data_IF_628183253176
#
_entry.id   IF_628183253176
#
_cell.length_a   1.000
_cell.length_b   1.000
_cell.length_c   1.000
_cell.angle_alpha   90.00
_cell.angle_beta   90.00
_cell.angle_gamma   90.00
#
_symmetry.space_group_name_H-M   'P 1'
#
loop_
_entity.id
_entity.type
_entity.pdbx_description
1 polymer ?
#
# COMPACT_ATOMS: atom_id res chain seq x y z
N UNK A 1 -1.77 3.69 -3.69
CA UNK A 1 -2.41 2.70 -3.94
C UNK A 1 -3.50 3.57 -3.74
N UNK A 2 -4.63 3.49 -4.88
CA UNK A 2 -5.87 3.75 -4.95
C UNK A 2 -7.28 2.85 -4.60
N UNK A 3 -8.14 2.84 -4.47
CA UNK A 3 -9.21 1.76 -4.66
C UNK A 3 -10.41 2.58 -4.78
N UNK A 4 -10.90 1.68 -6.29
CA UNK A 4 -12.32 2.36 -7.20
C UNK A 4 -12.09 4.42 -7.41
N UNK A 5 -11.03 4.53 -7.74
CA UNK A 5 -10.62 5.63 -7.80
C UNK A 5 -10.20 6.84 -6.33
N UNK A 6 -10.21 6.48 -5.44
CA UNK A 6 -9.87 7.24 -4.59
C UNK A 6 -8.74 6.57 -3.85
N UNK A 7 -7.83 7.31 -3.62
CA UNK A 7 -6.29 7.54 -2.84
C UNK A 7 -6.62 7.37 -1.59
N UNK A 8 -5.91 5.69 -0.83
CA UNK A 8 -5.93 5.53 0.41
C UNK A 8 -5.48 6.34 1.09
N UNK A 9 -4.25 6.58 1.16
CA UNK A 9 -3.03 7.64 2.07
C UNK A 9 -3.86 8.94 1.90
N UNK A 10 -3.58 9.44 3.34
CA UNK A 10 -4.25 10.88 3.07
C UNK A 10 -3.23 12.29 3.86
N UNK A 11 -2.62 11.29 5.03
CA UNK A 11 -1.60 12.04 5.58
C UNK A 11 -0.23 10.86 5.82
N UNK A 12 0.80 11.88 5.36
CA UNK A 12 2.09 10.93 5.81
C UNK A 12 3.02 12.17 7.04
N UNK A 13 3.00 11.71 7.80
CA UNK A 13 3.65 13.02 8.72
C UNK A 13 5.25 11.88 9.02
N UNK A 14 6.70 12.60 9.04
CA UNK A 14 7.64 12.23 9.13
C UNK A 14 8.20 12.87 10.19
N UNK A 15 9.08 12.12 11.59
CA UNK A 15 9.65 12.37 12.63
C UNK A 15 10.82 12.11 12.58
N UNK A 16 11.62 12.96 12.97
CA UNK A 16 12.75 13.23 13.17
C UNK A 16 13.76 14.03 14.15
N UNK A 17 14.62 13.51 14.62
CA UNK A 17 15.99 14.52 15.53
C UNK A 17 16.66 15.29 14.71
N UNK A 18 17.23 16.65 14.87
CA UNK A 18 18.06 17.65 14.28
C UNK A 18 19.29 17.31 14.60
N UNK A 19 19.40 16.77 16.02
CA UNK A 19 20.97 16.12 16.01
C UNK A 19 21.29 14.81 16.32
N UNK A 20 20.62 14.06 16.45
CA UNK A 20 20.89 12.26 16.56
C UNK A 20 21.24 12.01 15.01
N UNK A 21 22.23 11.24 15.32
CA UNK A 21 22.98 10.37 14.29
C UNK A 21 22.23 9.64 13.69
N UNK A 22 20.92 8.79 14.93
CA UNK A 22 19.79 8.30 13.98
C UNK A 22 18.91 8.67 12.86
N UNK A 23 19.03 9.76 12.84
CA UNK A 23 18.18 10.88 11.92
C UNK A 23 18.97 11.56 10.92
N UNK A 24 20.34 11.14 11.13
CA UNK A 24 20.90 11.63 9.45
C UNK A 24 20.53 11.32 8.15
N UNK A 25 20.05 10.25 7.86
CA UNK A 25 19.46 9.69 6.66
C UNK A 25 18.57 10.66 6.46
N UNK A 26 17.29 10.74 7.29
CA UNK A 26 16.21 11.64 7.07
C UNK A 26 16.52 13.14 6.75
N UNK A 27 17.57 13.96 7.70
CA UNK A 27 18.11 15.46 7.45
C UNK A 27 18.54 15.52 6.08
N UNK A 28 19.56 14.55 5.94
CA UNK A 28 20.14 14.57 4.33
C UNK A 28 18.60 14.57 3.17
N UNK A 29 17.83 13.86 3.56
CA UNK A 29 16.57 13.63 2.66
C UNK A 29 16.16 15.20 2.41
N UNK A 30 15.72 15.32 3.76
CA UNK A 30 15.28 16.80 3.82
C UNK A 30 15.77 17.74 2.87
N UNK A 31 17.19 17.85 3.20
CA UNK A 31 18.48 18.46 2.66
C UNK A 31 18.12 18.67 0.67
N UNK A 32 18.43 17.78 0.56
CA UNK A 32 18.31 17.33 -0.89
C UNK A 32 17.12 17.86 -1.49
N UNK A 33 16.38 18.27 -1.12
CA UNK A 33 15.32 18.63 -1.70
C UNK A 33 14.06 17.80 -2.36
N UNK A 34 14.55 16.28 -2.15
CA UNK A 34 13.57 15.22 -2.80
C UNK A 34 12.02 15.38 -2.27
N UNK A 35 12.09 14.95 -1.07
CA UNK A 35 10.86 15.64 -0.45
C UNK A 35 9.85 16.43 -1.04
N UNK A 36 10.08 17.86 -1.01
CA UNK A 36 9.16 18.64 -1.80
C UNK A 36 8.75 18.34 -3.53
N UNK A 37 9.84 17.75 -4.21
CA UNK A 37 10.07 17.24 -5.44
C UNK A 37 8.57 16.10 -5.60
N UNK A 38 8.89 14.96 -4.93
CA UNK A 38 7.82 13.92 -4.14
C UNK A 38 6.26 14.27 -3.86
N UNK A 39 6.40 15.58 -2.89
CA UNK A 39 5.15 16.28 -2.51
C UNK A 39 4.48 16.90 -4.17
N UNK A 40 5.05 17.19 -5.21
CA UNK A 40 4.60 18.26 -6.19
C UNK A 40 3.86 17.20 -6.81
N UNK A 41 4.72 15.53 -7.31
CA UNK A 41 3.69 14.50 -7.97
C UNK A 41 2.76 14.02 -7.22
N UNK A 42 2.58 14.69 -6.05
CA UNK A 42 0.87 13.55 -5.34
C UNK A 42 0.68 14.91 -4.62
N UNK A 43 -0.41 15.99 -4.94
CA UNK A 43 -0.93 16.71 -4.41
C UNK A 43 -2.08 16.58 -3.62
N UNK A 44 -2.77 15.75 -3.45
CA UNK A 44 -4.06 15.13 -2.73
C UNK A 44 -3.84 14.85 -1.36
N UNK A 45 -2.21 14.57 -1.28
CA UNK A 45 -1.60 14.03 0.00
C UNK A 45 -1.29 15.00 1.18
N UNK A 46 -1.30 15.12 2.21
CA UNK A 46 -0.95 16.01 3.28
C UNK A 46 0.39 15.46 3.90
N UNK A 47 1.55 15.93 3.57
CA UNK A 47 2.75 15.75 4.26
C UNK A 47 3.32 16.80 5.44
N UNK A 48 3.47 15.93 6.37
CA UNK A 48 3.72 16.99 8.06
C UNK A 48 5.06 16.52 8.35
N UNK A 49 5.88 17.15 8.72
CA UNK A 49 7.69 16.91 9.07
C UNK A 49 7.41 17.54 10.37
N UNK A 50 8.17 16.86 11.23
CA UNK A 50 8.00 17.15 12.74
C UNK A 50 9.32 16.51 13.66
N UNK A 51 10.06 18.20 14.19
CA UNK A 51 11.35 17.38 15.06
C UNK A 51 10.58 17.08 16.23
N UNK A 52 11.54 15.74 16.49
CA UNK A 52 11.22 14.98 17.91
C UNK A 52 12.39 14.92 18.44
N UNK A 53 13.61 15.74 18.71
CA UNK A 53 14.42 15.87 19.84
C UNK A 53 14.83 14.77 20.94
N UNK A 54 15.62 14.27 20.87
CA UNK A 54 16.00 12.67 21.58
C UNK A 54 14.97 11.46 21.01
N UNK A 55 14.79 11.34 20.12
CA UNK A 55 13.88 10.15 19.83
C UNK A 55 14.54 9.46 18.08
N UNK A 56 14.34 8.49 18.26
CA UNK A 56 14.37 7.77 17.02
C UNK A 56 13.87 8.54 15.89
N UNK A 57 13.91 8.33 14.27
CA UNK A 57 13.21 8.95 13.49
C UNK A 57 12.39 7.75 13.11
N UNK A 58 11.12 8.01 12.25
CA UNK A 58 9.87 7.26 11.67
C UNK A 58 8.69 8.12 10.88
N UNK A 59 8.36 7.07 10.17
CA UNK A 59 7.34 7.75 9.22
C UNK A 59 6.13 7.01 9.65
N UNK A 60 5.31 7.70 9.42
CA UNK A 60 3.83 7.49 10.03
C UNK A 60 2.90 7.54 9.09
N UNK A 61 1.76 7.02 8.56
CA UNK A 61 0.97 7.27 7.22
C UNK A 61 -0.75 6.88 8.19
N UNK A 62 -1.35 7.93 7.60
CA UNK A 62 -3.05 7.89 7.49
C UNK A 62 -3.69 7.91 6.79
N UNK A 63 -4.41 6.17 7.20
CA UNK A 63 -5.31 6.51 5.40
C UNK A 63 -6.92 6.09 5.96
N UNK A 64 -7.27 6.23 4.94
CA UNK A 64 -9.17 6.48 4.78
C UNK A 64 -9.13 5.24 5.36
N UNK A 65 -8.86 3.85 5.24
CA UNK A 65 -9.41 2.39 5.52
C UNK A 65 -8.93 2.12 7.09
N UNK A 66 -8.12 3.45 7.69
CA UNK A 66 -8.14 2.69 9.12
C UNK A 66 -8.98 3.27 9.63
N UNK A 67 -9.79 2.58 9.63
CA UNK A 67 -11.19 2.57 10.37
C UNK A 67 -11.11 2.21 11.94
N UNK A 68 -9.64 0.97 11.91
CA UNK A 68 -9.34 0.46 13.51
C UNK A 68 -8.78 0.92 14.30
N UNK A 69 -8.00 1.96 14.14
CA UNK A 69 -6.76 2.51 15.25
C UNK A 69 -5.25 1.49 14.56
N UNK A 70 -5.28 0.81 13.16
CA UNK A 70 -4.00 0.27 12.23
C UNK A 70 -3.08 1.80 12.66
N UNK A 71 -1.85 1.47 13.25
CA UNK A 71 -1.01 2.39 13.14
C UNK A 71 0.15 1.97 12.27
N UNK A 72 -0.38 2.06 10.97
CA UNK A 72 1.08 2.36 9.78
C UNK A 72 2.32 3.59 10.25
N UNK A 73 3.51 2.52 10.83
CA UNK A 73 4.66 3.52 10.78
C UNK A 73 5.85 2.63 10.65
N UNK A 74 6.67 2.96 10.35
CA UNK A 74 7.81 2.59 9.81
C UNK A 74 9.10 3.16 10.13
N UNK A 75 10.20 2.43 10.96
CA UNK A 75 11.02 2.96 11.37
C UNK A 75 12.31 3.46 10.38
N UNK A 76 12.72 4.51 10.30
CA UNK A 76 13.99 5.41 9.55
C UNK A 76 15.45 5.46 9.79
N UNK A 77 15.84 4.86 10.98
CA UNK A 77 16.72 5.01 11.61
C UNK A 77 17.97 3.98 10.71
N UNK A 78 18.99 5.50 10.79
CA UNK A 78 20.07 5.08 10.11
C UNK A 78 21.11 4.48 11.22
N UNK A 79 21.45 3.35 10.32
CA UNK A 79 23.08 2.53 11.41
C UNK A 79 24.18 2.89 10.53
N UNK A 80 25.39 2.69 10.94
CA UNK A 80 26.65 2.31 9.71
C UNK A 80 26.46 1.52 9.01
N UNK A 81 26.03 0.08 9.33
CA UNK A 81 25.85 -0.95 8.18
C UNK A 81 24.46 -0.60 7.34
N UNK A 82 23.59 0.19 7.96
CA UNK A 82 22.39 0.15 6.71
C UNK A 82 21.62 1.66 6.73
N UNK A 83 21.91 2.61 6.25
CA UNK A 83 20.76 3.60 5.54
C UNK A 83 19.42 3.31 5.25
N UNK A 84 18.62 3.54 5.71
CA UNK A 84 16.96 3.29 5.31
C UNK A 84 16.89 4.57 3.81
N UNK A 85 16.51 4.12 2.45
CA UNK A 85 16.25 4.74 1.52
C UNK A 85 14.49 5.30 2.24
N UNK A 86 14.95 6.43 2.31
CA UNK A 86 13.64 7.23 2.83
C UNK A 86 12.46 7.40 1.84
N UNK A 87 13.09 7.63 0.35
CA UNK A 87 11.82 7.44 -0.47
C UNK A 87 11.69 6.59 -1.32
N UNK A 88 11.71 5.04 -0.68
CA UNK A 88 11.39 3.78 -0.92
C UNK A 88 10.13 3.93 -0.09
N UNK A 89 10.86 3.70 0.90
CA UNK A 89 9.99 4.12 2.05
C UNK A 89 8.60 4.82 2.06
N UNK A 90 8.89 6.23 1.92
CA UNK A 90 7.80 7.05 0.87
C UNK A 90 6.92 6.32 0.00
N UNK A 91 7.53 5.82 -0.87
CA UNK A 91 6.71 5.02 -1.94
C UNK A 91 5.94 3.65 -1.64
N UNK A 92 6.35 2.86 -0.79
CA UNK A 92 5.48 1.64 0.23
C UNK A 92 4.81 2.24 0.66
N UNK A 93 4.58 3.09 1.16
CA UNK A 93 3.48 3.79 2.49
C UNK A 93 2.38 4.25 0.80
N UNK A 94 2.85 4.95 0.20
CA UNK A 94 1.77 5.60 -1.10
C UNK A 94 1.18 4.08 -1.34
N UNK A 95 2.29 2.87 -2.00
CA UNK A 95 1.21 1.70 -2.21
C UNK A 95 1.09 1.39 -1.81
N UNK A 96 0.55 1.57 -0.44
CA UNK A 96 -0.22 0.62 0.62
C UNK A 96 -1.79 0.72 0.63
N UNK A 97 -2.60 -0.55 0.44
CA UNK A 97 -3.79 -0.47 0.72
C UNK A 97 -4.49 0.70 2.23
N UNK A 98 -3.48 0.45 3.21
CA UNK A 98 -3.91 0.86 4.83
C UNK A 98 -4.95 -0.29 5.46
N UNK A 99 -4.78 -1.13 4.53
CA UNK A 99 -5.56 -2.55 5.95
C UNK A 99 -4.58 -3.41 6.47
N UNK A 100 -4.70 -3.66 7.90
CA UNK A 100 -3.92 -4.93 8.35
C UNK A 100 -3.40 -6.17 7.27
N UNK A 101 -2.13 -6.17 6.51
CA UNK A 101 -1.35 -7.26 6.31
C UNK A 101 -2.24 -8.82 7.12
N UNK A 102 -2.93 -9.24 5.82
CA UNK A 102 -2.93 -10.65 6.03
C UNK A 102 -2.96 -11.46 4.95
N UNK A 103 -2.11 -13.17 5.53
CA UNK A 103 -2.05 -13.96 5.14
C UNK A 103 -3.21 -14.27 3.84
N UNK A 104 -3.01 -13.73 2.63
CA UNK A 104 -3.61 -14.38 1.46
C UNK A 104 -3.87 -15.89 0.90
N UNK A 105 -5.18 -16.59 0.99
CA UNK A 105 -5.37 -18.15 0.99
C UNK A 105 -4.98 -18.71 -0.27
N UNK A 106 -5.56 -17.59 -1.18
CA UNK A 106 -5.57 -17.64 -2.71
C UNK A 106 -5.24 -16.22 -3.35
N UNK A 107 -4.64 -16.76 -4.73
CA UNK A 107 -4.36 -15.84 -5.60
C UNK A 107 -5.60 -14.80 -6.25
N UNK A 108 -7.38 -15.12 -5.94
CA UNK A 108 -7.99 -14.75 -6.78
C UNK A 108 -8.99 -14.70 -5.81
N UNK A 109 -9.69 -13.58 -5.45
CA UNK A 109 -11.11 -13.75 -4.67
C UNK A 109 -12.27 -12.67 -5.70
N UNK A 110 -13.28 -13.63 -5.58
CA UNK A 110 -14.09 -13.17 -6.97
C UNK A 110 -15.70 -13.60 -5.39
N UNK A 111 -16.55 -12.32 -5.60
CA UNK A 111 -18.23 -12.73 -5.44
C UNK A 111 -18.82 -13.63 -6.35
N UNK A 112 -18.30 -13.70 -7.59
CA UNK A 112 -19.13 -14.33 -9.10
C UNK A 112 -18.04 -14.99 -9.00
N UNK A 113 -18.18 -16.71 -8.64
CA UNK A 113 -17.28 -17.63 -8.45
C UNK A 113 -17.73 -18.39 -10.03
N UNK A 114 -18.68 -18.42 -10.32
CA UNK A 114 -19.09 -18.99 -11.63
C UNK A 114 -20.58 -18.21 -12.24
N UNK A 115 -20.08 -18.04 -13.35
CA UNK A 115 -20.67 -17.56 -14.70
C UNK A 115 -22.28 -17.98 -15.00
N UNK A 116 -22.06 -19.41 -15.46
CA UNK A 116 -23.15 -20.23 -15.90
C UNK A 116 -23.83 -20.72 -14.74
N UNK A 117 -23.58 -21.00 -13.65
CA UNK A 117 -24.20 -22.03 -12.43
C UNK A 117 -23.22 -22.76 -11.53
N UNK A 118 -23.22 -22.84 -10.14
CA UNK A 118 -22.31 -24.50 -9.95
C UNK A 118 -22.56 -25.69 -10.48
N UNK A 119 -21.88 -26.33 -10.66
CA UNK A 119 -22.24 -27.94 -10.95
C UNK A 119 -22.77 -28.47 -9.47
N UNK A 120 -23.96 -28.95 -9.81
CA UNK A 120 -24.70 -29.41 -9.04
C UNK A 120 -25.34 -30.97 -9.54
N UNK A 121 -25.61 -31.88 -8.97
CA UNK A 121 -25.83 -33.27 -8.99
C UNK A 121 -27.38 -33.04 -9.96
N UNK A 122 -28.62 -32.37 -10.20
CA UNK A 122 -29.41 -32.25 -10.32
C UNK A 122 -29.27 -31.53 -11.39
N UNK A 123 -27.96 -31.25 -12.35
CA UNK A 123 -27.57 -30.38 -13.65
C UNK A 123 -27.93 -31.84 -14.72
N UNK A 124 -29.31 -31.62 -15.18
CA UNK A 124 -29.26 -32.90 -16.13
C UNK A 124 -28.48 -32.22 -17.03
N UNK A 125 -27.34 -32.06 -17.54
CA UNK A 125 -26.20 -31.54 -19.14
C UNK A 125 -26.42 -32.58 -19.78
N UNK A 126 -26.49 -33.54 -19.22
CA UNK A 126 -26.32 -35.19 -19.67
C UNK A 126 -27.54 -35.24 -20.61
N UNK A 127 -28.80 -34.48 -20.18
CA UNK A 127 -29.87 -35.07 -21.10
C UNK A 127 -30.20 -33.35 -21.99
N UNK A 128 -29.08 -32.57 -22.16
CA UNK A 128 -29.58 -31.75 -23.11
C UNK A 128 -28.80 -32.26 -23.87
N UNK A 129 -30.00 -31.96 -25.42
CA UNK A 129 -29.52 -32.35 -26.52
C UNK A 129 -27.77 -31.88 -27.27
N UNK A 130 -27.14 -32.91 -27.80
CA UNK A 130 -25.39 -32.08 -28.24
C UNK A 130 -25.79 -31.18 -29.18
N UNK A 131 -24.98 -29.93 -28.97
CA UNK A 131 -25.24 -28.90 -30.06
C UNK A 131 -24.82 -29.57 -31.85
N UNK A 132 -25.40 -29.69 -32.51
CA UNK A 132 -24.88 -30.13 -34.19
C UNK A 132 -23.80 -29.39 -34.53
N UNK A 133 -22.77 -30.36 -34.36
CA UNK A 133 -21.12 -30.14 -34.84
C UNK A 133 -21.71 -29.82 -36.45
N UNK A 134 -21.37 -28.92 -37.10
CA UNK A 134 -20.79 -29.03 -38.61
C UNK A 134 -19.79 -28.90 -38.72
N UNK A 135 -19.02 -29.47 -39.34
CA UNK A 135 -17.91 -29.94 -40.04
C UNK A 135 -17.69 -29.56 -41.26
N UNK A 136 -17.01 -28.23 -41.56
CA UNK A 136 -16.69 -27.52 -42.76
C UNK A 136 -15.69 -28.22 -43.76
N UNK A 137 -16.48 -28.82 -44.71
CA UNK A 137 -15.36 -29.10 -45.92
C UNK A 137 -14.39 -28.35 -46.64
#
# INVERSE_FOLDING_TARGET
MATRGVFQLQKLSLFYCEHGGSSKAVRDFLASGKLIDWARERPHLKINVRVRNGKHPFVKADYLTSVNDNIHQICVKSNDAKSPDIEEVLNQLYNRSGRKAKRFTQPVYSQTPSIQGVWTPALDLHLTPKFPMKIQD
#
